data_IF_342935376851
#
_entry.id   IF_342935376851
#
_cell.length_a   1.000
_cell.length_b   1.000
_cell.length_c   1.000
_cell.angle_alpha   90.00
_cell.angle_beta   90.00
_cell.angle_gamma   90.00
#
_symmetry.space_group_name_H-M   'P 1'
#
loop_
_entity.id
_entity.type
_entity.pdbx_description
1 polymer ?
#
# COMPACT_ATOMS: atom_id res chain seq x y z
N UNK A 1 18.50 -29.37 1.94
CA UNK A 1 17.51 -29.10 2.58
C UNK A 1 16.20 -28.44 1.83
N UNK A 2 14.57 -28.31 1.53
CA UNK A 2 14.07 -27.95 0.90
C UNK A 2 13.19 -26.56 1.58
N UNK A 3 13.21 -25.58 1.30
CA UNK A 3 12.66 -24.33 1.91
C UNK A 3 11.85 -23.21 1.22
N UNK A 4 10.95 -23.03 1.09
CA UNK A 4 9.76 -22.30 1.25
C UNK A 4 9.81 -21.02 2.03
N UNK A 5 10.45 -20.17 1.89
CA UNK A 5 9.45 -18.35 2.46
C UNK A 5 9.01 -17.61 1.85
N UNK A 6 7.51 -17.48 1.45
CA UNK A 6 6.92 -16.34 0.20
C UNK A 6 5.83 -16.10 0.71
N UNK A 7 5.74 -14.97 0.82
CA UNK A 7 4.44 -13.72 1.21
C UNK A 7 3.81 -13.60 -0.78
N UNK A 8 2.58 -13.49 -1.07
CA UNK A 8 1.93 -12.85 -1.54
C UNK A 8 0.52 -12.06 -1.46
N UNK A 9 0.98 -10.76 -1.70
CA UNK A 9 -0.03 -9.91 -1.08
C UNK A 9 -0.94 -8.99 -2.28
N UNK A 10 -2.31 -8.85 -1.86
CA UNK A 10 -2.67 -7.54 -3.28
C UNK A 10 -2.86 -6.64 -1.70
N UNK A 11 -3.02 -5.08 -1.75
CA UNK A 11 -3.52 -4.60 -1.10
C UNK A 11 -3.13 -2.99 -1.37
N UNK A 12 -3.70 -1.99 -0.44
CA UNK A 12 -3.64 -0.58 -0.37
C UNK A 12 -2.84 0.04 -0.14
N UNK A 13 -1.41 0.94 -0.71
CA UNK A 13 -0.47 1.73 0.02
C UNK A 13 -1.05 2.32 0.89
N UNK A 14 -0.66 2.51 1.71
CA UNK A 14 -1.08 3.39 3.51
C UNK A 14 -0.35 5.03 3.24
N UNK A 15 0.95 5.02 2.99
CA UNK A 15 1.85 6.18 2.95
C UNK A 15 2.46 6.17 1.94
N UNK A 16 3.21 7.45 1.57
CA UNK A 16 4.63 7.65 0.40
C UNK A 16 5.07 6.81 1.08
N UNK A 17 6.25 6.30 0.34
CA UNK A 17 7.29 5.28 0.10
C UNK A 17 8.58 6.37 1.23
N UNK A 18 9.17 5.63 1.66
CA UNK A 18 10.10 6.59 2.70
C UNK A 18 11.53 6.15 1.98
N UNK A 19 12.10 6.95 1.00
CA UNK A 19 13.56 6.66 0.74
C UNK A 19 14.73 6.42 1.59
N UNK A 20 15.56 5.86 1.86
CA UNK A 20 16.72 5.72 2.66
C UNK A 20 17.61 4.77 2.04
N UNK A 21 19.02 5.17 2.11
CA UNK A 21 20.07 4.44 1.75
C UNK A 21 20.90 3.79 2.51
N UNK A 22 21.19 2.24 2.39
CA UNK A 22 22.42 1.65 3.12
C UNK A 22 23.51 2.62 3.43
N UNK A 23 24.16 1.48 4.05
CA UNK A 23 25.92 2.26 4.61
C UNK A 23 26.53 2.29 3.18
N UNK A 24 26.32 1.40 2.19
CA UNK A 24 26.96 1.35 0.47
C UNK A 24 26.21 2.53 -0.66
N UNK A 25 25.56 3.24 -0.20
CA UNK A 25 24.78 3.98 -0.90
C UNK A 25 23.70 3.25 -1.78
N UNK A 26 23.25 2.55 -1.51
CA UNK A 26 22.51 1.38 -2.31
C UNK A 26 20.72 2.11 -1.75
N UNK A 27 19.64 1.98 -2.59
CA UNK A 27 18.20 2.68 -2.20
C UNK A 27 17.69 1.34 -1.82
N UNK A 28 16.97 1.97 -0.93
CA UNK A 28 15.91 1.16 0.50
C UNK A 28 14.75 2.08 0.66
N UNK A 29 13.67 1.29 0.15
CA UNK A 29 12.80 1.68 0.53
C UNK A 29 11.53 1.13 1.53
N UNK A 30 10.47 2.10 1.85
CA UNK A 30 9.96 1.13 2.93
C UNK A 30 8.96 1.75 2.81
N UNK A 31 7.47 1.23 2.29
CA UNK A 31 6.17 1.30 2.39
C UNK A 31 5.41 0.14 3.09
N UNK A 32 4.02 0.65 3.77
CA UNK A 32 3.30 -0.14 4.50
C UNK A 32 2.28 -0.32 3.32
N UNK A 33 1.66 -1.86 3.56
CA UNK A 33 0.52 -1.69 2.66
C UNK A 33 -0.68 -2.58 3.73
N UNK A 34 -2.25 -2.18 3.35
CA UNK A 34 -2.97 -2.64 4.36
C UNK A 34 -3.99 -3.97 3.42
N UNK A 35 -4.32 -4.93 3.87
CA UNK A 35 -5.27 -5.77 3.35
C UNK A 35 -6.56 -5.61 4.50
N UNK A 36 -7.45 -6.08 3.62
CA UNK A 36 -8.84 -5.03 4.15
C UNK A 36 -9.78 -6.82 4.24
N UNK A 37 -10.08 -7.16 5.20
CA UNK A 37 -10.62 -8.74 5.02
C UNK A 37 -12.37 -8.27 5.95
N UNK A 38 -13.18 -8.54 4.83
CA UNK A 38 -14.51 -8.61 5.35
C UNK A 38 -15.43 -9.73 6.25
N UNK A 39 -15.30 -10.10 7.45
CA UNK A 39 -16.09 -11.19 8.04
C UNK A 39 -17.59 -11.35 8.58
N UNK A 40 -18.36 -12.23 8.82
CA UNK A 40 -19.45 -12.25 9.11
C UNK A 40 -19.83 -12.51 11.35
N UNK A 41 -19.65 -11.47 11.46
CA UNK A 41 -19.83 -12.26 13.53
C UNK A 41 -21.05 -12.16 14.04
N UNK A 42 -21.85 -12.85 14.35
CA UNK A 42 -22.97 -12.14 15.00
C UNK A 42 -24.67 -12.06 14.05
N UNK A 43 -24.09 -12.16 12.77
CA UNK A 43 -24.98 -11.14 11.73
C UNK A 43 -24.70 -10.45 10.99
N UNK A 44 -23.54 -9.56 11.30
CA UNK A 44 -22.97 -8.74 11.59
C UNK A 44 -21.98 -8.52 10.66
N UNK A 45 -21.30 -7.43 9.84
CA UNK A 45 -19.90 -7.19 8.69
C UNK A 45 -19.13 -7.32 9.36
N UNK A 46 -18.04 -7.65 9.99
CA UNK A 46 -17.36 -6.72 10.86
C UNK A 46 -15.47 -6.93 9.30
N UNK A 47 -15.18 -5.32 9.35
CA UNK A 47 -13.45 -5.73 8.66
C UNK A 47 -12.53 -5.69 9.61
N UNK A 48 -11.27 -6.57 9.20
CA UNK A 48 -10.43 -6.64 9.90
C UNK A 48 -9.33 -5.75 8.52
N UNK A 49 -8.13 -5.37 9.27
CA UNK A 49 -7.22 -4.29 8.47
C UNK A 49 -5.77 -4.97 8.69
N UNK A 50 -5.19 -5.53 7.93
CA UNK A 50 -3.90 -5.79 8.56
C UNK A 50 -2.85 -5.24 7.58
N UNK A 51 -1.92 -4.61 8.46
CA UNK A 51 -0.92 -3.89 7.70
C UNK A 51 0.35 -4.56 8.06
N UNK A 52 1.00 -4.28 6.71
CA UNK A 52 2.20 -4.83 5.92
C UNK A 52 3.35 -4.73 5.98
N UNK A 53 4.59 -4.39 7.09
CA UNK A 53 5.21 -3.72 6.07
C UNK A 53 6.35 -4.36 4.87
N UNK A 54 6.70 -3.52 4.50
CA UNK A 54 7.51 -3.72 3.11
C UNK A 54 8.46 -2.79 2.66
N UNK A 55 9.96 -3.87 2.77
CA UNK A 55 11.10 -3.15 2.26
C UNK A 55 11.50 -3.76 1.13
N UNK A 56 11.99 -2.76 0.35
CA UNK A 56 12.35 -3.17 -1.41
C UNK A 56 14.03 -2.11 -1.40
N UNK A 57 14.51 -3.08 -2.02
CA UNK A 57 16.14 -2.65 -2.34
C UNK A 57 16.20 -2.63 -3.86
N UNK A 58 17.13 -1.84 -4.46
CA UNK A 58 17.24 -1.80 -5.67
C UNK A 58 16.73 -1.02 -6.61
N UNK A 59 16.33 -1.47 -7.50
CA UNK A 59 15.36 -0.88 -8.59
C UNK A 59 13.89 -0.91 -8.37
N UNK A 60 14.14 -1.77 -7.02
CA UNK A 60 12.33 -1.78 -6.98
C UNK A 60 12.07 -0.61 -5.93
N UNK A 61 13.02 -0.18 -5.36
CA UNK A 61 13.20 0.61 -4.13
C UNK A 61 12.87 2.02 -4.53
N UNK A 62 13.41 2.48 -5.91
CA UNK A 62 13.06 3.36 -6.89
C UNK A 62 12.31 3.31 -7.40
N UNK A 63 11.79 2.22 -8.16
CA UNK A 63 10.39 2.40 -8.74
C UNK A 63 9.45 2.81 -7.83
N UNK A 64 9.35 2.16 -6.28
CA UNK A 64 8.11 2.66 -5.44
C UNK A 64 8.14 4.07 -5.23
N UNK A 65 9.13 4.25 -4.93
CA UNK A 65 9.03 6.02 -4.65
C UNK A 65 8.88 7.14 -6.10
N UNK A 66 8.76 6.51 -7.19
CA UNK A 66 8.83 7.44 -8.37
C UNK A 66 7.15 6.74 -8.38
N UNK A 67 6.39 5.85 -8.22
CA UNK A 67 5.37 5.10 -8.89
C UNK A 67 4.17 5.04 -8.17
N UNK A 68 4.23 4.47 -6.30
CA UNK A 68 3.78 4.25 -5.47
C UNK A 68 3.23 5.61 -4.50
N UNK A 69 2.03 6.23 -4.54
CA UNK A 69 1.85 7.01 -3.31
C UNK A 69 0.36 5.88 -2.84
N UNK A 70 -0.16 6.93 -1.67
CA UNK A 70 -1.15 7.03 -0.76
C UNK A 70 -2.25 6.26 -1.55
N UNK A 71 -2.77 5.08 -1.28
CA UNK A 71 -4.15 4.68 -1.78
C UNK A 71 -3.94 3.81 -3.46
N UNK A 72 -2.79 3.44 -3.74
CA UNK A 72 -2.04 3.11 -4.41
C UNK A 72 -2.79 1.20 -4.35
N UNK A 73 -3.21 0.43 -5.20
CA UNK A 73 -3.52 -1.12 -5.41
C UNK A 73 -2.12 -2.00 -5.89
N UNK A 74 -1.27 -2.71 -4.96
CA UNK A 74 -0.07 -3.03 -5.76
C UNK A 74 -0.19 -4.70 -5.21
N UNK A 75 0.48 -5.28 -6.58
CA UNK A 75 0.57 -6.84 -6.13
C UNK A 75 1.99 -6.81 -5.67
N UNK A 76 2.51 -7.82 -4.59
CA UNK A 76 3.72 -8.11 -3.98
C UNK A 76 4.20 -9.64 -3.70
N UNK A 77 4.96 -9.86 -4.12
CA UNK A 77 5.90 -11.06 -4.30
C UNK A 77 7.01 -11.00 -2.87
N UNK A 78 7.41 -11.42 -1.75
CA UNK A 78 8.78 -11.53 -1.43
C UNK A 78 8.71 -12.60 -0.13
N UNK A 79 9.62 -12.41 0.70
CA UNK A 79 10.11 -13.37 1.99
C UNK A 79 9.91 -12.52 3.08
N UNK A 80 9.52 -13.04 4.29
CA UNK A 80 9.44 -12.74 5.69
C UNK A 80 10.98 -12.76 5.95
N UNK A 81 10.87 -11.67 6.83
CA UNK A 81 12.42 -11.19 7.49
C UNK A 81 12.00 -10.79 8.71
N UNK A 82 12.58 -11.56 10.01
CA UNK A 82 12.62 -10.76 11.50
C UNK A 82 13.43 -9.81 11.49
N UNK A 83 13.01 -8.73 12.01
CA UNK A 83 14.57 -7.82 12.47
C UNK A 83 14.27 -7.90 13.93
N UNK A 84 15.20 -8.13 14.59
CA UNK A 84 15.53 -8.39 16.31
C UNK A 84 16.36 -7.14 16.78
N UNK A 85 15.88 -5.99 17.19
CA UNK A 85 16.53 -5.22 18.09
C UNK A 85 16.61 -4.88 19.65
N UNK A 86 17.11 -4.39 20.41
CA UNK A 86 17.30 -4.04 22.06
C UNK A 86 16.87 -2.80 21.69
N UNK A 87 15.87 -2.14 22.63
CA UNK A 87 15.69 -0.92 22.96
C UNK A 87 16.64 -0.38 23.82
N UNK A 88 16.43 1.17 23.88
CA UNK A 88 17.09 1.81 24.53
C UNK A 88 16.62 1.86 26.55
N UNK A 89 15.70 0.89 26.51
CA UNK A 89 15.35 0.45 27.65
C UNK A 89 15.77 -0.97 27.86
N UNK A 90 16.59 -1.92 27.28
CA UNK A 90 16.98 -2.75 27.30
C UNK A 90 16.16 -4.13 26.90
N UNK A 91 15.47 -3.89 26.20
CA UNK A 91 13.71 -4.60 26.31
C UNK A 91 14.09 -5.28 24.62
N UNK A 92 13.96 -6.89 24.57
CA UNK A 92 14.60 -7.60 23.07
C UNK A 92 12.72 -6.96 22.36
N UNK A 93 12.99 -6.47 21.24
CA UNK A 93 12.14 -6.35 19.99
C UNK A 93 11.81 -6.63 18.92
N UNK A 94 11.07 -7.39 18.11
CA UNK A 94 10.69 -7.97 17.30
C UNK A 94 10.01 -7.42 16.14
N UNK A 95 10.37 -7.56 15.11
CA UNK A 95 9.63 -6.74 13.91
C UNK A 95 9.81 -7.77 12.85
N UNK A 96 8.36 -8.13 11.85
CA UNK A 96 8.52 -9.02 11.33
C UNK A 96 7.94 -8.25 9.70
N UNK A 97 9.03 -7.91 8.50
CA UNK A 97 8.85 -7.07 7.46
C UNK A 97 8.90 -8.15 6.22
N UNK A 98 8.27 -8.03 5.36
CA UNK A 98 8.50 -8.43 3.86
C UNK A 98 9.39 -7.82 3.14
N UNK A 99 10.44 -8.52 2.69
CA UNK A 99 11.52 -8.00 1.52
C UNK A 99 11.01 -8.45 0.39
N UNK A 100 10.30 -7.70 -0.93
CA UNK A 100 9.67 -7.92 -1.47
C UNK A 100 10.64 -8.20 -3.15
N UNK A 101 10.23 -8.77 -3.57
CA UNK A 101 11.12 -9.32 -4.49
C UNK A 101 10.63 -8.80 -6.31
N UNK A 102 8.83 -8.97 -6.12
CA UNK A 102 8.36 -8.94 -6.87
C UNK A 102 7.01 -7.69 -6.97
N UNK A 103 6.97 -6.95 -7.77
CA UNK A 103 6.11 -5.86 -7.50
C UNK A 103 5.34 -5.40 -8.73
N UNK A 104 3.72 -5.11 -8.89
CA UNK A 104 3.23 -5.09 -9.72
C UNK A 104 2.06 -4.11 -9.05
N UNK A 105 2.09 -2.58 -10.05
CA UNK A 105 0.68 -1.34 -10.09
C UNK A 105 -0.30 -2.37 -10.54
N UNK A 106 -1.74 -2.69 -9.60
CA UNK A 106 -2.63 -3.03 -10.49
C UNK A 106 -4.21 -1.82 -10.77
N UNK A 107 -3.50 -0.90 -10.19
CA UNK A 107 -4.01 0.61 -10.33
C UNK A 107 -3.50 1.03 -11.55
N UNK A 108 -4.56 0.60 -12.97
CA UNK A 108 -4.84 0.89 -13.89
C UNK A 108 -4.97 2.94 -14.08
N UNK A 109 -4.63 3.40 -12.89
CA UNK A 109 -4.19 4.68 -12.85
C UNK A 109 -3.65 5.33 -14.01
N UNK A 110 -3.36 6.48 -14.89
CA UNK A 110 -2.71 6.82 -15.90
C UNK A 110 -2.15 7.64 -14.72
N UNK A 111 -0.85 7.94 -14.61
CA UNK A 111 -0.35 8.58 -13.53
C UNK A 111 -0.96 9.99 -13.76
N UNK A 112 -1.59 10.55 -12.16
CA UNK A 112 -2.53 11.69 -12.17
C UNK A 112 -1.20 12.75 -12.33
N UNK A 113 -0.71 12.82 -13.66
CA UNK A 113 -0.41 14.29 -13.53
C UNK A 113 -1.12 15.38 -12.60
N UNK A 114 -1.51 15.68 -11.42
CA UNK A 114 -1.77 16.31 -10.92
C UNK A 114 -2.18 17.44 -11.94
N UNK A 115 -3.72 18.05 -12.15
CA UNK A 115 -4.11 18.44 -12.39
C UNK A 115 -3.47 19.88 -11.83
N UNK A 116 -3.18 20.42 -12.88
CA UNK A 116 -2.50 22.03 -12.84
C UNK A 116 -4.00 22.47 -11.82
N UNK A 117 -4.20 22.93 -10.23
CA UNK A 117 -5.66 23.52 -9.92
C UNK A 117 -5.94 24.32 -10.70
N UNK A 118 -6.84 24.36 -12.02
CA UNK A 118 -7.48 25.42 -12.15
C UNK A 118 -9.22 25.06 -12.57
N UNK A 119 -9.67 24.15 -11.71
CA UNK A 119 -10.88 24.01 -11.91
C UNK A 119 -11.15 22.82 -10.82
N UNK A 120 -11.24 23.53 -9.41
CA UNK A 120 -12.50 23.36 -8.85
C UNK A 120 -13.64 23.34 -9.19
N UNK A 121 -14.41 22.08 -9.44
CA UNK A 121 -15.33 22.24 -10.00
C UNK A 121 -16.51 23.45 -8.83
N UNK A 122 -17.07 24.73 -9.07
CA UNK A 122 -17.81 25.23 -8.69
C UNK A 122 -19.20 24.14 -7.72
N UNK A 123 -19.10 24.61 -6.63
CA UNK A 123 -20.47 23.70 -5.46
C UNK A 123 -21.61 23.38 -6.45
N UNK A 124 -22.09 24.22 -7.74
CA UNK A 124 -23.23 23.90 -8.35
C UNK A 124 -22.60 22.76 -9.34
N UNK A 125 -21.50 22.56 -9.62
CA UNK A 125 -21.14 21.18 -11.06
C UNK A 125 -21.04 20.10 -9.99
N UNK A 126 -20.43 20.46 -8.83
CA UNK A 126 -20.11 19.43 -7.43
C UNK A 126 -21.55 18.55 -7.57
N UNK A 127 -22.70 19.18 -7.15
CA UNK A 127 -24.02 18.65 -6.70
C UNK A 127 -24.80 18.21 -8.19
N UNK A 128 -24.37 18.86 -9.31
CA UNK A 128 -24.60 18.08 -10.63
C UNK A 128 -24.41 16.82 -10.53
N UNK A 129 -23.01 16.62 -10.51
CA UNK A 129 -22.12 15.31 -10.47
C UNK A 129 -22.95 14.53 -9.58
N UNK A 130 -22.93 15.16 -8.06
CA UNK A 130 -23.81 14.02 -7.22
C UNK A 130 -25.08 13.55 -7.74
N UNK A 131 -26.04 14.65 -8.12
CA UNK A 131 -27.33 14.44 -8.50
C UNK A 131 -27.07 13.09 -9.47
N UNK A 132 -26.38 13.69 -10.82
CA UNK A 132 -25.98 12.39 -11.91
C UNK A 132 -25.40 10.99 -11.27
N UNK A 133 -24.91 10.72 -10.22
CA UNK A 133 -24.43 9.71 -9.43
C UNK A 133 -25.60 9.13 -8.28
N UNK A 134 -26.35 9.80 -8.33
CA UNK A 134 -27.50 9.39 -7.54
C UNK A 134 -28.46 9.08 -8.32
N UNK A 135 -29.04 9.20 -10.12
CA UNK A 135 -29.69 8.57 -10.64
C UNK A 135 -29.18 7.50 -11.54
N UNK A 136 -27.81 7.27 -11.52
CA UNK A 136 -27.31 6.05 -11.59
C UNK A 136 -27.13 4.99 -10.30
N UNK A 137 -28.09 5.26 -10.02
CA UNK A 137 -28.74 3.65 -9.21
C UNK A 137 -29.22 2.53 -9.28
N UNK A 138 -28.39 1.81 -10.47
CA UNK A 138 -28.56 0.51 -10.18
C UNK A 138 -27.05 -0.22 -10.73
N UNK A 139 -26.21 -0.33 -9.46
CA UNK A 139 -25.03 -0.70 -9.22
C UNK A 139 -25.52 -2.00 -9.33
N UNK A 140 -25.24 -3.50 -10.07
CA UNK A 140 -25.61 -4.62 -10.38
C UNK A 140 -24.64 -4.91 -9.15
N UNK A 141 -24.83 -5.61 -8.06
CA UNK A 141 -24.08 -6.27 -7.73
C UNK A 141 -24.82 -7.46 -7.43
#
# INVERSE_FOLDING_TARGET
MAVLNKVQLIGHVGHSPRSTQTKEHHPVASVSIATNESYRRNGEWETITEWHHLVLFGKLATLAVERLQKGSQVYIEGKLRSNNWTDTEGVKRQSINIVVQTIQLLDNAKPKELPEQTDKPTPEEYLAQMHSMLECEEVPF
#
